data_IF_475348684688
#
_entry.id   IF_475348684688
#
_cell.length_a   1.000
_cell.length_b   1.000
_cell.length_c   1.000
_cell.angle_alpha   90.00
_cell.angle_beta   90.00
_cell.angle_gamma   90.00
#
_symmetry.space_group_name_H-M   'P 1'
#
loop_
_entity.id
_entity.type
_entity.pdbx_description
1 polymer ?
#
# COMPACT_ATOMS: atom_id res chain seq x y z
N UNK A 1 -12.18 -0.76 -0.52
CA UNK A 1 -11.88 -1.17 -2.13
C UNK A 1 -11.93 0.53 -2.64
N UNK A 2 -10.85 0.92 -2.38
CA UNK A 2 -11.14 2.16 -3.30
C UNK A 2 -9.71 2.46 -4.63
N UNK A 3 -9.24 1.19 -4.57
CA UNK A 3 -7.84 1.35 -5.64
C UNK A 3 -8.66 0.48 -6.96
N UNK A 4 -8.64 1.42 -7.33
CA UNK A 4 -8.96 0.82 -9.02
C UNK A 4 -8.01 2.54 -9.53
N UNK A 5 -7.17 2.21 -10.42
CA UNK A 5 -6.28 2.58 -10.92
C UNK A 5 -5.64 3.97 -11.06
N UNK A 6 -7.47 4.90 -11.34
CA UNK A 6 -7.00 6.24 -11.27
C UNK A 6 -6.85 6.85 -10.14
N UNK A 7 -6.92 6.43 -9.24
CA UNK A 7 -7.05 7.06 -7.46
C UNK A 7 -5.36 7.02 -7.12
N UNK A 8 -4.24 6.51 -7.08
CA UNK A 8 -3.43 6.22 -6.09
C UNK A 8 -2.53 7.14 -6.00
N UNK A 9 -2.69 8.32 -6.69
CA UNK A 9 -1.89 10.12 -6.00
C UNK A 9 -3.14 10.12 -5.37
N UNK A 10 -4.37 10.14 -4.99
CA UNK A 10 -5.09 10.54 -3.84
C UNK A 10 -5.17 9.43 -2.80
N UNK A 11 -4.86 8.42 -2.93
CA UNK A 11 -4.40 7.47 -1.64
C UNK A 11 -3.05 8.05 -0.93
N UNK A 12 -2.27 8.26 -1.82
CA UNK A 12 -0.88 9.16 -1.17
C UNK A 12 -1.33 9.95 -0.33
N UNK A 13 -2.08 11.10 -1.05
CA UNK A 13 -2.23 12.09 -0.31
C UNK A 13 -3.18 12.31 0.51
N UNK A 14 -3.98 11.03 0.95
CA UNK A 14 -4.93 11.21 2.34
C UNK A 14 -3.86 10.01 3.44
N UNK A 15 -2.75 8.94 2.36
CA UNK A 15 -1.92 7.91 3.40
C UNK A 15 -0.95 9.42 3.98
N UNK A 16 -0.89 10.40 3.60
CA UNK A 16 0.29 11.62 3.95
C UNK A 16 -0.22 11.95 5.33
N UNK A 17 -1.78 12.66 5.25
CA UNK A 17 -2.65 13.06 6.02
C UNK A 17 -2.82 12.67 7.42
N UNK A 18 -2.92 11.23 7.25
CA UNK A 18 -3.13 9.74 8.45
C UNK A 18 -1.98 10.34 9.11
N UNK A 19 -2.66 10.74 10.66
CA UNK A 19 -1.83 10.98 11.69
C UNK A 19 -1.55 9.45 12.74
N UNK A 20 -2.34 8.63 12.12
CA UNK A 20 -1.79 6.97 12.72
C UNK A 20 -2.18 6.57 11.59
N UNK A 21 -1.39 5.47 10.85
CA UNK A 21 -1.24 4.94 9.66
C UNK A 21 -1.26 3.38 10.25
N UNK A 22 -2.57 2.28 10.19
CA UNK A 22 -2.85 1.08 10.78
C UNK A 22 -2.31 0.21 9.54
N UNK A 23 -1.46 -1.43 9.74
CA UNK A 23 -0.98 -2.12 9.08
C UNK A 23 -2.52 -2.01 7.63
N UNK A 24 -3.76 -2.09 7.94
CA UNK A 24 -4.81 -2.14 6.46
C UNK A 24 -4.70 -0.92 5.61
N UNK A 25 -4.01 0.44 6.24
CA UNK A 25 -3.74 1.73 5.68
C UNK A 25 -2.66 1.27 4.52
N UNK A 26 -1.91 0.63 5.13
CA UNK A 26 -0.20 -0.17 4.14
C UNK A 26 -0.31 -1.28 3.43
N UNK A 27 -1.23 -1.95 4.17
CA UNK A 27 -1.87 -3.18 3.19
C UNK A 27 -2.76 -2.74 1.90
N UNK A 28 -3.48 -1.92 1.61
CA UNK A 28 -4.26 -1.05 1.10
C UNK A 28 -2.56 -0.63 -0.04
N UNK A 29 -2.27 0.56 0.33
CA UNK A 29 -1.03 0.98 -0.77
C UNK A 29 -0.50 0.01 -1.15
N UNK A 30 0.01 -0.51 -0.61
CA UNK A 30 1.39 -1.84 -1.15
C UNK A 30 0.17 -2.56 -2.39
N UNK A 31 -0.83 -3.11 -2.06
CA UNK A 31 -2.32 -3.77 -2.97
C UNK A 31 -2.45 -2.63 -4.13
N UNK A 32 -2.45 -1.54 -3.62
CA UNK A 32 -2.88 -0.58 -4.99
C UNK A 32 -1.42 -0.28 -6.30
N UNK A 33 -0.31 -0.08 -5.48
CA UNK A 33 1.07 -0.32 -6.27
C UNK A 33 1.57 -1.28 -6.97
N UNK A 34 1.19 -2.77 -6.34
CA UNK A 34 0.97 -3.55 -7.07
C UNK A 34 0.06 -4.22 -8.34
N UNK A 35 -0.69 -3.99 -8.24
CA UNK A 35 -2.27 -3.78 -9.23
C UNK A 35 -1.83 -2.50 -10.55
N UNK A 36 -0.55 -1.78 -10.24
CA UNK A 36 -0.46 -0.81 -11.14
C UNK A 36 1.25 -1.10 -11.90
N UNK A 37 1.69 -2.39 -11.35
CA UNK A 37 3.33 -2.71 -12.21
C UNK A 37 4.24 -1.58 -11.61
N UNK A 38 3.97 -0.74 -10.20
CA UNK A 38 4.62 -0.39 -9.71
C UNK A 38 5.75 -0.96 -8.22
N UNK A 39 5.63 -1.70 -8.70
CA UNK A 39 6.27 -3.24 -7.64
C UNK A 39 7.34 -2.41 -6.94
N UNK A 40 8.30 -1.56 -7.51
CA UNK A 40 8.93 -0.47 -6.55
C UNK A 40 8.77 0.13 -5.65
N UNK A 41 7.78 0.64 -5.39
CA UNK A 41 6.81 1.61 -4.66
C UNK A 41 6.07 0.72 -3.79
N UNK A 42 5.92 -0.62 -4.23
CA UNK A 42 5.23 -1.61 -3.39
C UNK A 42 6.11 -1.86 -2.81
N UNK A 43 7.25 -2.49 -2.84
CA UNK A 43 8.54 -2.83 -2.05
C UNK A 43 8.94 -1.67 -0.76
N UNK A 44 8.78 -0.41 -1.72
CA UNK A 44 9.27 0.58 -0.61
C UNK A 44 8.03 0.80 0.22
N UNK A 45 6.87 0.83 0.42
CA UNK A 45 6.08 0.83 1.29
C UNK A 45 6.03 -0.18 2.24
N UNK A 46 5.97 -1.59 1.62
CA UNK A 46 6.45 -2.41 2.35
C UNK A 46 7.69 -2.49 3.97
N UNK A 47 8.56 -2.08 2.64
CA UNK A 47 10.22 -1.31 3.58
C UNK A 47 9.96 -0.47 5.01
N UNK A 48 9.28 0.60 4.11
CA UNK A 48 8.48 1.43 5.60
C UNK A 48 7.58 0.96 6.18
N UNK A 49 7.07 -0.40 6.07
CA UNK A 49 5.75 -0.44 7.60
C UNK A 49 6.63 -0.82 8.70
N UNK A 50 5.98 -0.42 9.93
CA UNK A 50 6.88 -0.78 10.76
C UNK A 50 6.73 -2.39 11.70
N UNK A 51 5.52 -2.82 11.67
CA UNK A 51 4.80 -3.71 11.52
C UNK A 51 4.69 -4.97 10.79
N UNK A 52 4.89 -5.57 10.37
CA UNK A 52 4.92 -6.56 9.21
C UNK A 52 3.55 -7.57 9.38
N UNK A 53 2.78 -7.78 8.89
CA UNK A 53 2.06 -8.79 9.56
C UNK A 53 1.92 -9.76 8.11
N UNK A 54 1.63 -11.14 8.41
CA UNK A 54 1.24 -12.18 7.29
C UNK A 54 0.07 -11.64 5.82
N UNK A 55 -0.41 -10.80 6.49
CA UNK A 55 -1.66 -9.94 4.66
C UNK A 55 -0.45 -9.15 4.14
N UNK A 56 0.58 -8.31 4.60
CA UNK A 56 1.27 -7.86 4.05
C UNK A 56 2.54 -8.54 3.03
N UNK A 57 2.76 -9.74 3.88
CA UNK A 57 3.48 -10.27 2.62
C UNK A 57 2.43 -10.63 1.61
N UNK A 58 1.46 -11.26 1.74
CA UNK A 58 0.42 -11.55 0.91
C UNK A 58 -0.14 -10.63 -0.15
N UNK A 59 -0.03 -9.31 0.47
CA UNK A 59 -0.29 -8.35 -0.57
C UNK A 59 0.83 -8.10 -1.58
N UNK A 60 1.88 -7.87 -1.09
CA UNK A 60 3.37 -8.19 -2.36
C UNK A 60 3.13 -9.33 -3.00
N UNK A 61 2.86 -10.57 -2.56
CA UNK A 61 3.34 -11.82 -3.61
C UNK A 61 2.13 -11.68 -4.46
N UNK A 62 0.92 -11.32 -4.10
CA UNK A 62 -0.42 -11.67 -4.82
C UNK A 62 -1.18 -10.25 -5.70
N UNK A 63 0.38 -9.12 -6.10
CA UNK A 63 0.10 -8.62 -7.30
C UNK A 63 0.78 -9.05 -8.93
#
# INVERSE_FOLDING_TARGET
MYIKCSNLGYADKVFDKMPLRDTVSWNAMIFGYSMVSELEKAQLMFDLMPERDAISWNSLISG
#
